data_IF_767015415119
#
_entry.id   IF_767015415119
#
_cell.length_a   1.000
_cell.length_b   1.000
_cell.length_c   1.000
_cell.angle_alpha   90.00
_cell.angle_beta   90.00
_cell.angle_gamma   90.00
#
_symmetry.space_group_name_H-M   'P 1'
#
loop_
_entity.id
_entity.type
_entity.pdbx_description
1 polymer ?
#
# COMPACT_ATOMS: atom_id res chain seq x y z
N UNK A 1 51.37 18.24 -26.14
CA UNK A 1 51.60 16.93 -25.19
C UNK A 1 51.17 17.70 -23.75
N UNK A 2 50.24 17.18 -23.81
CA UNK A 2 49.31 17.66 -21.92
C UNK A 2 49.87 16.56 -21.30
N UNK A 3 50.80 16.94 -20.11
CA UNK A 3 51.22 16.07 -19.18
C UNK A 3 49.51 15.38 -17.86
N UNK A 4 49.04 14.64 -18.69
CA UNK A 4 48.16 14.62 -17.63
C UNK A 4 48.05 14.18 -16.14
N UNK A 5 47.68 15.02 -15.69
CA UNK A 5 47.76 15.02 -13.92
C UNK A 5 47.01 13.98 -13.21
N UNK A 6 48.04 12.47 -13.15
CA UNK A 6 47.61 11.43 -12.28
C UNK A 6 46.81 11.82 -10.50
N UNK A 7 45.27 12.42 -10.71
CA UNK A 7 44.82 12.58 -9.49
C UNK A 7 45.05 11.31 -8.55
N UNK A 8 46.10 11.75 -7.66
CA UNK A 8 46.39 10.55 -6.95
C UNK A 8 44.77 9.59 -6.07
N UNK A 9 44.25 8.24 -6.03
CA UNK A 9 43.57 7.56 -5.75
C UNK A 9 43.29 7.65 -3.94
N UNK A 10 43.99 8.06 -3.24
CA UNK A 10 44.04 9.09 -1.94
C UNK A 10 42.82 9.30 -1.71
N UNK A 11 42.75 11.03 -2.52
CA UNK A 11 41.82 11.36 -1.85
C UNK A 11 40.52 10.61 -2.27
N UNK A 12 40.38 10.42 -3.04
CA UNK A 12 38.83 9.67 -2.96
C UNK A 12 38.40 8.68 -2.25
N UNK A 13 39.39 8.09 -1.79
CA UNK A 13 39.14 7.41 -0.37
C UNK A 13 39.05 8.09 1.06
N UNK A 14 39.47 8.89 1.26
CA UNK A 14 39.54 9.95 2.02
C UNK A 14 37.28 10.96 2.22
N UNK A 15 37.37 11.01 0.79
CA UNK A 15 36.01 11.44 1.10
C UNK A 15 35.08 10.57 0.81
N UNK A 16 35.25 9.68 0.64
CA UNK A 16 34.33 8.07 0.66
C UNK A 16 33.92 7.74 2.39
N UNK A 17 34.82 7.87 3.15
CA UNK A 17 35.23 7.88 4.07
C UNK A 17 34.19 8.93 4.51
N UNK A 18 34.70 9.95 5.06
CA UNK A 18 33.58 11.11 5.41
C UNK A 18 32.39 11.46 5.00
N UNK A 19 32.02 10.70 3.49
CA UNK A 19 30.33 10.56 3.11
C UNK A 19 29.54 9.94 3.88
N UNK A 20 30.35 8.63 4.08
CA UNK A 20 29.94 7.43 5.03
C UNK A 20 29.61 8.20 6.47
N UNK A 21 30.58 8.41 7.39
CA UNK A 21 30.65 8.82 8.19
C UNK A 21 29.66 10.15 8.69
N UNK A 22 29.61 10.77 7.71
CA UNK A 22 27.57 11.84 8.01
C UNK A 22 26.37 11.26 7.52
N UNK A 23 26.69 10.04 6.96
CA UNK A 23 25.46 9.57 6.42
C UNK A 23 25.26 8.44 7.74
N UNK A 24 25.77 7.80 8.50
CA UNK A 24 25.89 7.31 9.86
C UNK A 24 25.61 8.06 10.83
N UNK A 25 25.69 9.25 10.89
CA UNK A 25 25.88 10.73 11.72
C UNK A 25 24.05 10.75 11.58
N UNK A 26 24.06 10.78 10.05
CA UNK A 26 22.56 11.14 9.91
C UNK A 26 21.62 10.20 10.05
N UNK A 27 21.75 8.60 9.89
CA UNK A 27 20.62 7.91 10.10
C UNK A 27 20.63 7.54 11.69
N UNK A 28 21.88 7.71 12.69
CA UNK A 28 22.30 7.78 14.03
C UNK A 28 20.50 8.58 14.75
N UNK A 29 21.14 10.05 14.41
CA UNK A 29 20.42 11.36 14.37
C UNK A 29 18.51 11.10 13.71
N UNK A 30 18.29 10.79 12.71
CA UNK A 30 17.11 10.01 12.44
C UNK A 30 16.05 9.55 13.42
N UNK A 31 16.82 8.07 13.53
CA UNK A 31 16.04 6.79 14.40
C UNK A 31 16.45 7.16 15.65
N UNK A 32 17.17 7.61 16.23
CA UNK A 32 17.65 7.33 17.88
C UNK A 32 17.56 8.44 19.07
N UNK A 33 16.92 9.29 18.47
CA UNK A 33 16.56 11.21 18.73
C UNK A 33 15.28 10.49 19.92
N UNK A 34 15.45 10.93 21.03
CA UNK A 34 14.32 10.58 22.24
C UNK A 34 12.56 11.20 22.34
N UNK A 35 13.18 12.03 21.12
CA UNK A 35 11.63 12.48 20.91
C UNK A 35 10.97 11.44 19.57
N UNK A 36 9.69 11.26 20.14
CA UNK A 36 9.34 10.29 19.45
C UNK A 36 10.03 8.74 19.27
N UNK A 37 10.46 8.46 20.28
CA UNK A 37 11.47 6.76 20.04
C UNK A 37 11.19 5.55 19.69
N UNK A 38 9.68 5.87 20.15
CA UNK A 38 9.15 3.99 19.69
C UNK A 38 8.62 4.20 17.94
N UNK A 39 8.02 5.44 17.75
CA UNK A 39 7.76 5.72 16.37
C UNK A 39 8.82 5.49 15.26
N UNK A 40 10.26 5.81 15.93
CA UNK A 40 11.51 5.87 14.98
C UNK A 40 11.79 4.79 15.01
N UNK A 41 11.79 3.47 15.88
CA UNK A 41 12.11 2.75 16.50
C UNK A 41 11.27 1.31 15.10
N UNK A 42 10.12 1.53 15.62
CA UNK A 42 9.54 0.56 14.78
C UNK A 42 9.33 1.34 13.40
N UNK A 43 9.83 2.21 12.78
CA UNK A 43 9.86 2.66 11.44
C UNK A 43 11.40 2.52 10.91
N UNK A 44 11.93 1.89 11.90
CA UNK A 44 13.42 1.15 11.41
C UNK A 44 13.53 0.14 10.99
N UNK A 45 12.67 -0.62 12.02
CA UNK A 45 12.26 -2.13 11.83
C UNK A 45 11.30 -2.38 10.70
N UNK A 46 10.42 -1.59 10.32
CA UNK A 46 9.92 -1.81 9.35
C UNK A 46 10.71 -1.63 8.20
N UNK A 47 11.94 -0.32 7.95
CA UNK A 47 12.54 -0.49 6.69
C UNK A 47 13.17 -1.60 6.54
N UNK A 48 13.77 -2.46 7.56
CA UNK A 48 14.75 -3.40 7.65
C UNK A 48 14.14 -4.41 6.97
N UNK A 49 12.68 -4.84 7.82
CA UNK A 49 11.96 -6.04 7.12
C UNK A 49 11.77 -6.06 5.41
N UNK A 50 11.40 -4.81 5.28
CA UNK A 50 11.18 -4.30 4.07
C UNK A 50 12.22 -4.46 3.26
N UNK A 51 13.76 -4.14 3.42
CA UNK A 51 14.69 -4.45 2.83
C UNK A 51 15.30 -6.04 2.45
N UNK A 52 14.48 -6.64 3.76
CA UNK A 52 14.93 -8.00 3.70
C UNK A 52 13.62 -8.62 2.68
N UNK A 53 12.54 -8.23 2.78
CA UNK A 53 11.00 -9.21 2.04
C UNK A 53 11.94 -8.58 0.78
N UNK A 54 12.49 -7.84 0.05
CA UNK A 54 12.75 -7.42 -1.02
C UNK A 54 14.00 -7.99 -1.57
N UNK A 55 14.89 -8.40 -0.28
CA UNK A 55 16.05 -9.13 -1.06
C UNK A 55 15.91 -10.66 -1.08
N UNK A 56 15.01 -11.57 0.06
CA UNK A 56 14.70 -12.75 0.00
C UNK A 56 13.81 -12.89 -1.32
N UNK A 57 12.56 -11.82 -1.95
CA UNK A 57 11.75 -12.37 -2.71
C UNK A 57 12.31 -11.86 -3.86
N UNK A 58 13.46 -11.40 -4.38
CA UNK A 58 14.56 -11.58 -5.75
C UNK A 58 15.55 -12.60 -5.64
N UNK A 59 15.91 -13.03 -4.35
CA UNK A 59 17.21 -13.85 -4.14
C UNK A 59 16.84 -15.33 -4.30
N UNK A 60 15.63 -15.63 -3.30
CA UNK A 60 15.06 -16.69 -3.17
C UNK A 60 13.45 -16.65 -2.59
N UNK A 61 12.71 -17.13 -3.58
CA UNK A 61 11.17 -16.69 -3.14
C UNK A 61 10.73 -17.18 -2.18
N UNK A 62 10.99 -19.27 -2.35
CA UNK A 62 11.00 -20.08 -1.34
C UNK A 62 11.40 -19.80 -0.01
N UNK A 63 12.30 -19.53 0.11
CA UNK A 63 13.07 -18.66 1.34
C UNK A 63 11.79 -17.56 2.02
N UNK A 64 11.31 -16.53 1.21
CA UNK A 64 10.66 -15.56 1.33
C UNK A 64 9.52 -15.93 2.02
N UNK A 65 8.40 -16.87 1.05
CA UNK A 65 7.22 -17.61 1.22
C UNK A 65 7.01 -18.28 2.94
N UNK A 66 8.18 -18.82 3.38
CA UNK A 66 8.33 -19.56 4.47
C UNK A 66 8.84 -18.69 5.84
N UNK A 67 9.52 -17.35 5.00
CA UNK A 67 10.04 -16.52 6.43
C UNK A 67 9.50 -16.26 7.12
N UNK A 68 9.33 -15.55 8.57
CA UNK A 68 8.49 -14.62 9.36
C UNK A 68 8.41 -13.48 8.65
N UNK A 69 9.15 -12.77 8.29
CA UNK A 69 9.02 -11.50 7.05
C UNK A 69 7.66 -11.60 6.38
N UNK A 70 6.77 -12.45 6.02
CA UNK A 70 5.39 -12.71 5.09
C UNK A 70 4.49 -12.31 6.25
N UNK A 71 4.48 -12.12 7.76
CA UNK A 71 3.59 -12.03 8.76
C UNK A 71 3.71 -10.35 9.70
N UNK A 72 5.55 -10.34 9.90
CA UNK A 72 6.22 -9.21 11.02
C UNK A 72 6.01 -8.32 9.76
N UNK A 73 6.17 -7.97 8.79
CA UNK A 73 6.29 -6.84 7.97
C UNK A 73 4.90 -5.90 8.03
N UNK A 74 4.06 -6.81 7.60
CA UNK A 74 2.79 -6.04 7.34
C UNK A 74 2.73 -5.71 9.13
N UNK A 75 2.59 -6.18 9.88
CA UNK A 75 2.26 -6.24 11.45
C UNK A 75 2.82 -5.14 11.63
N UNK A 76 4.20 -4.60 11.31
CA UNK A 76 5.33 -3.58 11.79
C UNK A 76 4.86 -2.43 11.24
N UNK A 77 4.26 -2.86 9.79
CA UNK A 77 3.79 -1.82 8.81
C UNK A 77 2.38 -1.00 9.89
N UNK A 78 1.14 -1.79 10.45
CA UNK A 78 0.07 -1.15 10.69
C UNK A 78 0.52 -0.33 12.56
N UNK A 79 1.52 -1.71 13.48
CA UNK A 79 1.82 -0.84 13.97
C UNK A 79 3.12 0.40 14.42
N UNK A 80 3.58 0.60 12.97
CA UNK A 80 3.83 1.71 12.87
C UNK A 80 2.86 2.80 12.57
N UNK A 81 1.97 2.82 11.57
CA UNK A 81 0.87 3.37 11.90
C UNK A 81 -0.12 3.80 12.98
N UNK A 82 -0.16 2.76 14.20
CA UNK A 82 -0.59 3.39 14.79
C UNK A 82 -0.20 3.82 15.63
N UNK A 83 1.39 3.74 15.94
CA UNK A 83 2.48 4.72 16.91
C UNK A 83 2.32 6.10 16.51
N UNK A 84 2.54 6.26 15.07
CA UNK A 84 2.19 7.59 14.52
C UNK A 84 1.21 8.17 14.75
N UNK A 85 -0.41 7.55 14.66
CA UNK A 85 -1.38 8.20 15.16
C UNK A 85 -1.29 8.38 16.47
N UNK A 86 -0.49 7.95 17.69
CA UNK A 86 -0.76 8.17 18.87
C UNK A 86 0.64 9.18 19.42
N UNK A 87 1.34 9.31 18.52
CA UNK A 87 2.33 10.57 18.43
C UNK A 87 2.17 11.71 18.05
N UNK A 88 1.17 11.75 17.08
CA UNK A 88 1.42 12.86 16.06
C UNK A 88 0.03 13.74 16.66
N UNK A 89 -0.12 13.63 17.54
CA UNK A 89 -1.82 13.69 18.02
C UNK A 89 -1.96 15.93 18.23
N UNK A 90 -0.76 16.58 17.90
CA UNK A 90 -0.42 17.73 17.82
C UNK A 90 -0.89 18.34 16.55
N UNK A 91 -1.26 17.30 15.32
CA UNK A 91 -1.83 17.51 14.02
C UNK A 91 -3.19 18.02 14.26
N UNK A 92 -3.20 19.27 12.86
CA UNK A 92 -4.85 19.68 13.71
C UNK A 92 -6.02 18.19 12.79
N UNK A 93 -7.13 17.65 13.72
CA UNK A 93 -7.78 16.86 13.74
C UNK A 93 -9.22 17.66 12.73
N UNK A 94 -9.03 18.98 12.47
CA UNK A 94 -10.27 19.66 11.60
C UNK A 94 -9.65 19.56 10.01
N UNK A 95 -8.53 19.11 10.28
CA UNK A 95 -7.85 19.58 8.43
C UNK A 95 -8.36 18.08 7.85
N UNK A 96 -9.26 18.75 6.66
CA UNK A 96 -9.71 17.77 5.41
C UNK A 96 -8.92 16.94 4.57
N UNK A 97 -7.77 18.28 4.09
CA UNK A 97 -7.15 17.77 3.89
C UNK A 97 -5.96 17.16 4.28
N UNK A 98 -5.77 16.07 3.37
CA UNK A 98 -4.57 15.32 3.81
C UNK A 98 -2.76 16.15 3.48
N UNK A 99 -2.87 16.91 2.93
CA UNK A 99 -1.80 17.29 3.24
C UNK A 99 -0.17 16.59 2.63
N UNK A 100 -0.48 15.83 1.81
CA UNK A 100 0.44 14.80 1.30
C UNK A 100 1.21 15.71 0.28
N UNK A 101 -0.47 16.08 -0.82
CA UNK A 101 -0.41 17.04 -2.47
C UNK A 101 0.17 18.13 -2.08
N UNK A 102 0.95 18.40 -1.43
CA UNK A 102 1.37 19.89 -1.31
C UNK A 102 2.86 19.61 -1.20
N UNK A 103 3.39 21.28 -1.45
CA UNK A 103 4.78 21.51 -1.13
C UNK A 103 5.16 21.92 0.22
N UNK A 104 4.05 22.72 0.62
CA UNK A 104 3.81 23.30 2.04
C UNK A 104 3.48 22.77 2.73
N UNK A 105 2.81 22.10 2.62
CA UNK A 105 0.94 21.61 3.73
C UNK A 105 2.13 20.13 4.49
N UNK A 106 1.23 20.81 6.15
CA UNK A 106 1.79 19.33 6.97
C UNK A 106 0.67 17.95 6.84
N UNK A 107 0.98 17.03 7.09
CA UNK A 107 0.01 15.79 6.80
C UNK A 107 -1.48 16.15 7.92
N UNK A 108 -2.38 15.86 8.01
CA UNK A 108 -3.41 15.97 8.70
C UNK A 108 -3.48 14.73 9.55
N UNK A 109 -3.86 15.09 10.54
CA UNK A 109 -3.85 13.50 11.75
C UNK A 109 -4.81 12.88 11.03
N UNK A 110 -6.26 13.04 10.57
CA UNK A 110 -7.23 12.27 10.17
C UNK A 110 -6.40 11.47 8.70
N UNK A 111 -5.40 11.92 7.65
CA UNK A 111 -4.33 11.21 6.81
C UNK A 111 -3.02 9.81 7.75
N UNK A 112 -3.21 10.02 8.95
CA UNK A 112 -2.36 9.40 9.86
C UNK A 112 -3.16 7.97 10.14
N UNK A 113 -4.23 8.44 10.89
CA UNK A 113 -5.49 7.33 11.65
C UNK A 113 -5.83 6.51 10.02
N UNK A 114 -6.46 7.29 9.29
CA UNK A 114 -6.56 6.76 8.06
C UNK A 114 -5.56 5.64 7.57
N UNK A 115 -4.24 5.86 7.66
CA UNK A 115 -3.02 5.04 7.14
C UNK A 115 -3.25 3.47 7.66
N UNK A 116 -3.58 3.48 9.09
CA UNK A 116 -3.58 2.47 10.09
C UNK A 116 -4.75 1.41 9.42
N UNK A 117 -5.69 1.97 8.77
CA UNK A 117 -6.48 1.00 7.98
C UNK A 117 -5.60 0.26 6.72
N UNK A 118 -4.96 1.28 5.94
CA UNK A 118 -4.99 0.28 4.84
C UNK A 118 -3.56 -0.14 5.23
N UNK A 119 -2.98 0.10 6.17
CA UNK A 119 -1.30 -0.67 6.67
C UNK A 119 -2.24 -2.35 7.22
N UNK A 120 -3.79 -2.16 8.01
CA UNK A 120 -4.76 -3.03 7.99
C UNK A 120 -4.77 -4.13 7.39
N UNK A 121 -5.46 -3.66 6.28
CA UNK A 121 -6.25 -4.18 4.91
C UNK A 121 -4.61 -4.99 4.34
N UNK A 122 -3.31 -4.47 4.48
CA UNK A 122 -2.18 -5.27 3.80
C UNK A 122 -1.73 -6.38 4.61
N UNK A 123 -2.12 -5.92 6.20
CA UNK A 123 -1.93 -6.96 6.65
C UNK A 123 -2.83 -8.37 6.16
N UNK A 124 -3.79 -8.37 6.61
CA UNK A 124 -5.29 -9.27 6.09
C UNK A 124 -4.90 -9.52 4.75
N UNK A 125 -4.25 -9.07 3.82
CA UNK A 125 -3.60 -9.46 2.61
C UNK A 125 -2.65 -10.49 2.44
N UNK A 126 -1.52 -10.09 3.14
CA UNK A 126 -0.17 -11.06 3.21
C UNK A 126 -0.71 -12.34 3.74
N UNK A 127 -1.67 -12.07 4.95
CA UNK A 127 -1.64 -13.49 5.90
C UNK A 127 -3.16 -14.01 4.93
N UNK A 128 -4.32 -13.54 4.16
CA UNK A 128 -4.79 -14.32 3.12
C UNK A 128 -4.06 -15.34 2.04
N UNK A 129 -3.08 -14.66 1.82
CA UNK A 129 -2.04 -15.34 0.84
C UNK A 129 -1.21 -16.43 1.13
N UNK A 130 -1.25 -16.19 2.75
CA UNK A 130 0.19 -17.63 3.15
C UNK A 130 -0.73 -18.58 3.32
N UNK A 131 -0.08 -19.45 2.87
CA UNK A 131 -0.60 -20.66 3.25
C UNK A 131 -1.08 -21.31 4.83
N UNK A 132 -0.16 -20.88 5.68
CA UNK A 132 -0.52 -21.43 6.96
C UNK A 132 -1.40 -20.87 7.58
N UNK A 133 -1.54 -19.43 7.39
CA UNK A 133 -2.70 -18.80 7.90
C UNK A 133 -3.55 -18.81 7.36
N UNK A 134 -3.99 -19.05 5.64
CA UNK A 134 -5.24 -19.18 4.88
C UNK A 134 -5.69 -20.63 5.23
N UNK A 135 -5.49 -21.24 6.32
CA UNK A 135 -5.89 -23.01 6.75
C UNK A 135 -6.92 -22.53 7.96
N UNK A 136 -6.07 -21.78 8.57
CA UNK A 136 -7.27 -21.10 9.69
C UNK A 136 -8.40 -20.23 9.75
N UNK A 137 -8.00 -19.39 8.43
CA UNK A 137 -8.82 -18.46 7.82
C UNK A 137 -9.97 -18.98 7.22
N UNK A 138 -9.50 -20.30 5.98
CA UNK A 138 -11.04 -20.67 5.31
C UNK A 138 -11.42 -21.68 5.88
N UNK A 139 -11.13 -22.17 7.57
CA UNK A 139 -11.61 -22.57 8.00
C UNK A 139 -13.16 -22.33 9.19
N UNK A 140 -13.04 -20.82 9.05
CA UNK A 140 -14.12 -19.63 9.53
C UNK A 140 -14.75 -18.71 8.81
N UNK A 141 -16.12 -19.23 7.79
CA UNK A 141 -16.53 -18.46 7.50
C UNK A 141 -16.68 -17.25 7.84
N UNK A 142 -16.88 -16.79 8.81
CA UNK A 142 -17.35 -15.62 9.40
C UNK A 142 -15.65 -14.23 9.35
N UNK A 143 -14.84 -14.99 9.89
CA UNK A 143 -13.57 -14.95 9.29
C UNK A 143 -13.35 -14.28 7.98
N UNK A 144 -13.33 -15.04 6.75
CA UNK A 144 -13.02 -15.45 5.34
C UNK A 144 -13.97 -14.24 4.54
N UNK A 145 -15.35 -14.30 4.97
CA UNK A 145 -16.30 -12.94 4.99
C UNK A 145 -16.06 -11.85 5.25
N UNK A 146 -15.51 -11.68 6.41
CA UNK A 146 -14.78 -10.08 7.02
C UNK A 146 -13.43 -9.81 5.78
N UNK A 147 -12.75 -10.22 5.68
CA UNK A 147 -11.36 -9.98 5.19
C UNK A 147 -12.17 -9.89 3.36
N UNK A 148 -13.26 -10.61 3.22
CA UNK A 148 -12.98 -10.80 1.19
C UNK A 148 -14.28 -9.70 1.15
N UNK A 149 -14.71 -9.35 1.77
CA UNK A 149 -16.25 -8.52 1.63
C UNK A 149 -16.37 -7.31 2.07
N UNK A 150 -16.22 -7.51 3.21
CA UNK A 150 -16.49 -6.32 4.21
C UNK A 150 -15.46 -5.22 4.71
N UNK A 151 -14.47 -5.85 4.08
CA UNK A 151 -13.39 -4.43 4.40
C UNK A 151 -13.40 -2.89 4.50
N UNK A 152 -14.26 -2.62 3.01
CA UNK A 152 -14.50 -1.60 2.74
C UNK A 152 -15.98 -0.97 3.46
N UNK A 153 -16.78 -2.04 3.77
CA UNK A 153 -17.94 -1.26 5.10
C UNK A 153 -16.96 -0.98 6.02
N UNK A 154 -16.47 -2.12 6.70
CA UNK A 154 -15.46 -0.98 8.31
C UNK A 154 -14.45 -0.03 7.81
N UNK A 155 -14.27 0.19 7.02
CA UNK A 155 -13.84 1.58 6.68
C UNK A 155 -14.46 2.91 7.02
N UNK A 156 -15.87 2.97 7.11
CA UNK A 156 -16.54 3.64 7.67
C UNK A 156 -16.33 4.01 9.43
N UNK A 157 -15.38 3.30 9.84
CA UNK A 157 -14.92 3.75 11.25
C UNK A 157 -14.14 4.42 11.23
N UNK A 158 -12.86 4.74 10.17
CA UNK A 158 -12.01 5.58 10.00
C UNK A 158 -11.99 6.41 9.85
N UNK A 159 -11.48 7.66 9.94
CA UNK A 159 -11.42 8.93 9.50
C UNK A 159 -11.38 9.35 7.79
N UNK A 160 -11.92 9.98 7.05
CA UNK A 160 -11.96 9.63 5.86
C UNK A 160 -11.00 11.28 5.08
N UNK A 161 -9.69 11.62 4.22
CA UNK A 161 -9.59 12.40 3.85
C UNK A 161 -9.88 12.67 2.73
N UNK A 162 -10.18 13.64 2.00
CA UNK A 162 -10.85 13.45 0.37
C UNK A 162 -9.49 14.15 -0.44
N UNK A 163 -9.22 13.83 -1.78
CA UNK A 163 -8.73 14.55 -2.72
C UNK A 163 -9.11 15.86 -3.70
N UNK A 164 -10.17 15.74 -3.08
CA UNK A 164 -10.78 17.11 -3.75
C UNK A 164 -10.37 18.25 -2.66
N UNK A 165 -10.51 17.66 -1.70
CA UNK A 165 -9.87 19.38 -0.62
C UNK A 165 -8.25 19.59 -0.87
N UNK A 166 -7.58 18.68 -1.46
CA UNK A 166 -5.99 18.84 -1.84
C UNK A 166 -6.05 19.70 -3.61
N UNK A 167 -7.43 19.38 -3.93
CA UNK A 167 -7.01 20.13 -5.25
C UNK A 167 -7.78 21.43 -4.79
N UNK A 168 -8.54 21.60 -4.02
CA UNK A 168 -9.48 22.92 -4.13
C UNK A 168 -8.38 23.86 -2.98
N UNK A 169 -7.36 23.05 -1.99
CA UNK A 169 -6.81 24.16 -1.56
C UNK A 169 -5.35 24.54 -1.98
N UNK A 170 -5.87 24.77 -3.41
CA UNK A 170 -4.35 24.87 -4.53
C UNK A 170 -3.45 25.97 -3.74
N UNK A 171 -4.28 27.04 -3.40
CA UNK A 171 -3.36 28.30 -3.54
C UNK A 171 -2.97 28.55 -2.24
N UNK A 172 -3.32 28.34 -1.28
CA UNK A 172 -2.86 28.12 0.17
C UNK A 172 -1.31 27.05 0.11
N UNK A 173 -1.55 25.87 -0.27
CA UNK A 173 -0.56 24.74 0.10
C UNK A 173 0.33 24.58 -0.87
N UNK A 174 0.32 25.24 -2.49
CA UNK A 174 1.12 24.79 -3.34
C UNK A 174 1.76 25.94 -3.75
N UNK A 175 3.34 26.11 -4.11
CA UNK A 175 3.82 27.07 -4.78
C UNK A 175 3.33 27.45 -6.86
N UNK A 176 3.29 28.20 -7.25
CA UNK A 176 3.02 28.60 -8.44
C UNK A 176 3.60 27.90 -9.57
N UNK A 177 4.89 26.91 -9.42
CA UNK A 177 5.66 26.46 -10.16
C UNK A 177 5.46 24.86 -9.99
N UNK A 178 4.53 24.67 -8.81
CA UNK A 178 4.20 23.31 -8.29
C UNK A 178 3.06 23.09 -8.54
N UNK A 179 2.04 24.02 -8.51
CA UNK A 179 0.77 23.72 -8.92
C UNK A 179 0.15 22.74 -10.10
N UNK A 180 0.33 22.83 -11.48
CA UNK A 180 0.34 21.99 -12.18
C UNK A 180 0.75 20.46 -11.99
N UNK A 181 2.23 20.62 -11.33
CA UNK A 181 2.60 19.37 -10.83
C UNK A 181 1.87 18.13 -9.80
N UNK A 182 1.39 19.39 -9.15
CA UNK A 182 0.58 18.63 -7.66
C UNK A 182 -1.01 17.93 -8.22
N UNK A 183 -1.36 19.33 -9.36
CA UNK A 183 -2.31 18.70 -9.74
C UNK A 183 -2.40 17.72 -10.66
N UNK A 184 -1.52 17.02 -11.43
CA UNK A 184 -1.59 15.91 -12.16
C UNK A 184 -1.23 14.60 -11.50
N UNK A 185 -0.25 14.52 -9.95
CA UNK A 185 0.00 13.44 -9.53
C UNK A 185 -1.51 13.15 -8.99
N UNK A 186 -2.39 14.33 -8.39
CA UNK A 186 -3.26 13.84 -7.28
C UNK A 186 -4.29 13.41 -8.05
N UNK A 187 -4.75 14.08 -9.24
CA UNK A 187 -5.47 12.99 -10.17
C UNK A 187 -5.29 11.75 -10.75
N UNK A 188 -4.08 11.27 -10.86
CA UNK A 188 -3.42 10.15 -11.31
C UNK A 188 -3.64 9.03 -9.85
N UNK A 189 -3.37 9.70 -8.76
CA UNK A 189 -3.57 9.54 -7.47
C UNK A 189 -4.75 8.81 -7.23
N UNK A 190 -5.52 9.31 -7.35
CA UNK A 190 -7.38 9.48 -6.71
C UNK A 190 -8.17 8.11 -7.59
N UNK A 191 -7.41 8.36 -9.21
CA UNK A 191 -7.88 7.27 -10.32
C UNK A 191 -7.43 5.87 -9.76
N UNK A 192 -6.24 5.84 -9.66
CA UNK A 192 -5.05 4.31 -8.97
C UNK A 192 -6.01 4.19 -7.78
N UNK A 193 -6.37 5.06 -6.67
CA UNK A 193 -6.82 4.46 -5.78
C UNK A 193 -8.47 3.91 -5.77
N UNK A 194 -9.27 4.33 -6.56
CA UNK A 194 -10.45 3.73 -6.90
C UNK A 194 -10.42 2.08 -7.52
N UNK A 195 -8.99 2.17 -8.49
CA UNK A 195 -9.07 0.91 -9.05
C UNK A 195 -8.05 0.03 -8.30
N UNK A 196 -7.38 0.22 -7.30
CA UNK A 196 -6.64 -0.36 -6.69
C UNK A 196 -7.86 -0.87 -5.44
N UNK A 197 -8.66 -0.17 -4.80
CA UNK A 197 -9.69 -0.51 -4.02
C UNK A 197 -10.43 -1.87 -4.71
N UNK A 198 -10.57 -1.99 -6.16
CA UNK A 198 -11.40 -2.95 -6.70
C UNK A 198 -10.57 -4.14 -7.00
N UNK A 199 -9.65 -4.03 -7.66
CA UNK A 199 -8.60 -4.98 -8.39
C UNK A 199 -7.62 -5.22 -7.34
N UNK A 200 -6.76 -4.79 -6.63
CA UNK A 200 -6.19 -5.42 -5.27
C UNK A 200 -6.96 -5.42 -3.62
N UNK A 201 -7.70 -4.87 -3.33
CA UNK A 201 -8.73 -5.47 -2.54
C UNK A 201 -9.81 -6.33 -3.00
N UNK A 202 -10.45 -6.03 -3.72
CA UNK A 202 -11.75 -7.19 -4.08
C UNK A 202 -10.92 -8.27 -4.74
N UNK A 203 -10.69 -7.94 -6.53
CA UNK A 203 -10.08 -9.05 -6.98
C UNK A 203 -9.40 -10.27 -6.48
N UNK A 204 -8.47 -10.01 -5.86
CA UNK A 204 -7.01 -10.77 -5.42
C UNK A 204 -7.84 -11.47 -3.88
N UNK A 205 -8.68 -10.92 -3.65
CA UNK A 205 -9.54 -11.50 -2.28
C UNK A 205 -10.20 -12.65 -2.95
N UNK A 206 -10.92 -12.12 -3.81
CA UNK A 206 -12.12 -13.35 -4.45
C UNK A 206 -11.10 -14.65 -5.19
N UNK A 207 -10.23 -14.15 -5.56
CA UNK A 207 -9.10 -15.07 -6.20
C UNK A 207 -9.26 -16.32 -5.05
N UNK A 208 -8.34 -15.52 -4.36
CA UNK A 208 -8.13 -16.87 -3.14
C UNK A 208 -9.41 -17.26 -2.24
N UNK A 209 -10.19 -16.41 -2.44
CA UNK A 209 -11.81 -17.44 -1.49
C UNK A 209 -11.75 -18.30 -2.66
N UNK A 210 -12.17 -18.78 -3.92
CA UNK A 210 -12.21 -19.52 -5.06
C UNK A 210 -10.88 -20.71 -4.82
N UNK A 211 -9.97 -19.92 -4.26
CA UNK A 211 -8.47 -20.82 -4.75
C UNK A 211 -8.14 -20.89 -6.00
N UNK A 212 -8.53 -19.91 -6.48
CA UNK A 212 -7.98 -19.94 -8.36
C UNK A 212 -6.84 -19.29 -8.93
N UNK A 213 -5.86 -19.33 -7.86
CA UNK A 213 -4.85 -18.49 -8.09
C UNK A 213 -3.44 -20.15 -8.41
N UNK A 214 -3.04 -20.66 -9.15
CA UNK A 214 -1.67 -20.86 -9.12
C UNK A 214 -0.76 -20.82 -8.31
N UNK A 215 0.53 -21.35 -8.13
CA UNK A 215 1.43 -20.95 -7.05
C UNK A 215 2.60 -19.69 -8.14
N UNK A 216 2.58 -20.01 -9.24
CA UNK A 216 3.18 -18.77 -9.74
C UNK A 216 2.30 -17.35 -9.50
N UNK A 217 1.42 -17.43 -9.94
CA UNK A 217 0.41 -16.60 -9.39
C UNK A 217 0.32 -16.06 -8.38
N UNK A 218 0.68 -16.53 -6.87
CA UNK A 218 0.76 -16.46 -5.87
C UNK A 218 2.07 -15.05 -5.74
N UNK A 219 3.21 -15.71 -6.52
CA UNK A 219 4.24 -15.22 -6.20
C UNK A 219 4.30 -14.07 -6.66
N UNK A 220 3.54 -13.71 -7.91
CA UNK A 220 3.36 -12.37 -8.50
C UNK A 220 2.38 -11.86 -7.69
N UNK A 221 1.52 -12.20 -6.90
CA UNK A 221 0.43 -11.60 -6.29
C UNK A 221 1.66 -10.48 -4.50
N UNK A 222 2.39 -11.76 -4.51
CA UNK A 222 3.29 -11.50 -3.18
C UNK A 222 4.39 -10.53 -3.68
N UNK A 223 4.80 -9.83 -4.89
CA UNK A 223 5.21 -9.05 -5.45
C UNK A 223 4.98 -7.79 -5.55
N UNK A 224 3.16 -7.86 -5.76
CA UNK A 224 2.28 -6.50 -5.93
C UNK A 224 2.51 -6.21 -4.53
N UNK A 225 2.51 -7.28 -3.05
CA UNK A 225 2.08 -7.21 -1.99
C UNK A 225 3.69 -6.15 -1.03
N UNK A 226 4.63 -6.79 -1.63
CA UNK A 226 5.89 -5.89 -1.35
C UNK A 226 6.03 -4.77 -1.87
N UNK A 227 5.56 -4.39 -3.38
CA UNK A 227 5.39 -2.90 -3.21
C UNK A 227 4.63 -2.30 -2.88
N UNK A 228 3.01 -2.81 -1.96
CA UNK A 228 1.78 -1.98 -1.49
C UNK A 228 2.74 -1.74 -0.31
N UNK A 229 3.24 -2.36 0.12
CA UNK A 229 4.19 -2.20 1.41
C UNK A 229 5.03 -0.73 1.77
N UNK A 230 5.52 -0.82 0.21
CA UNK A 230 6.50 0.79 0.44
C UNK A 230 5.29 1.98 -0.13
N UNK A 231 3.96 1.88 -0.65
CA UNK A 231 3.23 2.68 -1.16
C UNK A 231 2.36 3.22 0.46
N UNK A 232 1.77 2.11 1.51
CA UNK A 232 1.19 2.55 2.38
C UNK A 232 2.30 3.09 3.27
N UNK A 233 3.30 2.60 3.83
CA UNK A 233 4.14 2.79 4.95
C UNK A 233 5.56 3.59 4.58
N UNK A 234 6.23 3.37 3.54
CA UNK A 234 7.39 3.91 3.79
C UNK A 234 7.31 5.52 2.28
N UNK A 235 5.75 5.70 2.13
CA UNK A 235 5.30 7.69 2.13
C UNK A 235 5.12 8.05 2.58
N UNK A 236 4.49 8.09 4.16
CA UNK A 236 4.27 8.93 5.42
C UNK A 236 5.80 8.90 5.53
N UNK A 237 6.55 7.49 5.73
CA UNK A 237 8.15 8.55 6.06
C UNK A 237 8.77 9.22 5.18
N UNK A 238 8.85 9.35 3.51
CA UNK A 238 8.90 10.18 2.95
C UNK A 238 8.47 11.41 3.21
N UNK A 239 7.35 11.73 3.67
CA UNK A 239 6.78 12.93 3.32
C UNK A 239 6.97 13.60 4.74
N UNK A 240 7.40 12.68 6.30
CA UNK A 240 7.99 13.56 7.00
C UNK A 240 9.61 13.52 6.81
N UNK A 241 10.27 13.11 5.78
CA UNK A 241 11.68 13.45 5.58
C UNK A 241 11.26 14.85 4.77
N UNK A 242 10.58 14.71 3.98
CA UNK A 242 9.95 16.03 2.73
C UNK A 242 9.46 17.37 4.19
N UNK A 243 9.36 17.17 5.14
CA UNK A 243 8.51 17.73 5.87
C UNK A 243 10.09 18.73 7.03
N UNK A 244 11.02 17.80 7.12
CA UNK A 244 12.01 18.22 7.50
C UNK A 244 13.05 18.84 7.12
N UNK A 245 12.89 18.83 5.61
CA UNK A 245 13.49 19.30 4.51
C UNK A 245 14.60 18.58 4.04
N UNK A 246 15.16 17.60 4.65
CA UNK A 246 16.06 16.48 3.93
C UNK A 246 15.78 15.97 3.05
N UNK A 247 14.86 16.06 2.05
CA UNK A 247 14.32 15.80 0.89
C UNK A 247 13.42 16.66 -0.14
N UNK A 248 13.65 17.46 -1.35
CA UNK A 248 12.54 18.14 -2.00
C UNK A 248 11.09 17.52 -1.95
N UNK A 249 9.80 18.70 -2.12
CA UNK A 249 8.81 17.80 -2.44
C UNK A 249 8.60 17.22 -3.62
N UNK A 250 9.21 17.75 -5.04
CA UNK A 250 9.23 16.92 -6.19
C UNK A 250 10.06 15.94 -5.65
N UNK A 251 11.02 15.29 -5.31
CA UNK A 251 11.89 13.98 -4.89
C UNK A 251 11.22 13.38 -4.23
N UNK A 252 10.34 13.76 -2.88
CA UNK A 252 9.67 13.00 -1.99
C UNK A 252 8.23 12.13 -3.17
N UNK A 253 8.15 12.84 -3.89
CA UNK A 253 6.93 12.54 -5.03
C UNK A 253 7.04 11.77 -5.60
N UNK A 254 8.28 12.00 -6.40
CA UNK A 254 8.75 11.17 -7.87
C UNK A 254 8.94 9.49 -7.06
N UNK A 255 9.57 9.50 -6.00
CA UNK A 255 9.99 8.22 -4.95
C UNK A 255 8.60 7.83 -4.38
N UNK A 256 7.87 9.30 -4.32
CA UNK A 256 5.93 7.83 -3.82
C UNK A 256 5.61 7.34 -5.35
N UNK A 257 5.95 7.86 -6.38
CA UNK A 257 5.43 7.23 -7.41
C UNK A 257 5.68 6.51 -8.31
N UNK A 258 7.15 6.16 -7.72
CA UNK A 258 8.17 4.73 -8.14
C UNK A 258 6.98 3.78 -7.78
N UNK A 259 6.79 3.72 -6.52
CA UNK A 259 5.58 2.72 -6.22
C UNK A 259 4.31 2.30 -7.04
N UNK A 260 3.52 3.24 -7.32
CA UNK A 260 2.83 3.36 -8.14
C UNK A 260 3.24 2.00 -9.39
N UNK A 261 4.20 2.87 -9.92
CA UNK A 261 4.81 2.04 -11.23
C UNK A 261 5.13 0.84 -10.88
N UNK A 262 5.86 0.86 -10.08
CA UNK A 262 6.30 -1.05 -9.71
C UNK A 262 4.95 -1.52 -9.11
N UNK A 263 3.54 -1.28 -8.81
CA UNK A 263 2.56 -1.87 -8.71
C UNK A 263 1.93 -2.12 -9.54
N UNK A 264 2.40 -1.33 -10.66
CA UNK A 264 1.72 -1.39 -11.82
C UNK A 264 2.55 -2.40 -12.92
N UNK A 265 3.63 -2.37 -12.47
CA UNK A 265 4.64 -3.97 -12.90
C UNK A 265 3.56 -5.01 -12.39
N UNK A 266 3.90 -5.05 -10.95
CA UNK A 266 3.37 -6.45 -10.81
C UNK A 266 1.75 -6.40 -11.51
N UNK A 267 0.84 -6.04 -11.62
CA UNK A 267 -0.44 -5.97 -12.73
C UNK A 267 -0.02 -6.30 -13.86
N UNK A 268 1.05 -6.16 -14.63
CA UNK A 268 1.61 -6.66 -16.21
C UNK A 268 1.88 -8.32 -15.84
N UNK A 269 2.61 -8.65 -14.22
CA UNK A 269 2.53 -9.77 -14.24
C UNK A 269 1.33 -10.72 -13.92
N UNK A 270 0.89 -10.32 -13.12
CA UNK A 270 -0.76 -11.11 -12.87
C UNK A 270 -1.99 -11.26 -13.66
N UNK A 271 -1.45 -10.61 -15.09
CA UNK A 271 -2.67 -10.19 -16.01
C UNK A 271 -3.16 -11.46 -16.67
N UNK A 272 -2.74 -13.02 -16.51
CA UNK A 272 -3.32 -14.03 -17.16
C UNK A 272 -4.42 -13.93 -16.13
N UNK A 273 -4.51 -13.99 -14.60
CA UNK A 273 -5.41 -13.85 -13.26
C UNK A 273 -6.20 -13.29 -14.18
N UNK A 274 -6.75 -12.48 -15.11
CA UNK A 274 -8.06 -11.46 -15.20
C UNK A 274 -8.61 -12.15 -16.35
N UNK A 275 -7.95 -12.34 -17.35
CA UNK A 275 -8.02 -13.45 -18.92
C UNK A 275 -8.64 -14.64 -18.30
N UNK A 276 -8.42 -15.26 -17.30
CA UNK A 276 -8.63 -16.86 -16.96
C UNK A 276 -10.00 -16.51 -16.21
N UNK A 277 -9.91 -15.76 -14.93
CA UNK A 277 -11.05 -15.17 -14.50
C UNK A 277 -11.82 -13.98 -14.69
N UNK A 278 -12.06 -14.06 -15.59
CA UNK A 278 -12.80 -12.71 -16.53
C UNK A 278 -14.55 -12.91 -15.84
N UNK A 279 -15.11 -13.96 -15.24
CA UNK A 279 -16.30 -13.76 -14.18
C UNK A 279 -15.50 -12.82 -12.87
N UNK A 280 -15.28 -13.09 -12.17
CA UNK A 280 -14.21 -12.51 -11.36
C UNK A 280 -13.98 -10.54 -11.54
N UNK A 281 -13.06 -10.83 -12.74
CA UNK A 281 -13.59 -9.64 -13.38
C UNK A 281 -14.63 -8.63 -13.29
N UNK A 282 -15.19 -8.95 -14.00
CA UNK A 282 -16.73 -8.69 -14.65
C UNK A 282 -17.66 -7.99 -13.15
N UNK A 283 -17.41 -8.86 -12.09
CA UNK A 283 -17.68 -8.46 -11.15
C UNK A 283 -17.12 -7.16 -10.45
N UNK A 284 -15.95 -7.28 -9.97
CA UNK A 284 -15.24 -6.10 -9.81
C UNK A 284 -15.20 -5.28 -10.75
N UNK A 285 -15.60 -4.71 -11.91
CA UNK A 285 -15.79 -3.65 -12.83
C UNK A 285 -16.92 -3.24 -12.40
N UNK A 286 -18.37 -3.79 -12.41
CA UNK A 286 -19.71 -3.80 -11.76
C UNK A 286 -19.02 -2.73 -10.91
N UNK A 287 -18.31 -3.46 -9.65
CA UNK A 287 -18.09 -2.42 -8.56
C UNK A 287 -17.36 -1.03 -8.75
N UNK A 288 -16.16 -1.48 -9.60
CA UNK A 288 -15.72 0.13 -9.63
C UNK A 288 -16.67 0.62 -10.37
N UNK A 289 -17.60 0.84 -10.89
CA UNK A 289 -19.04 1.74 -11.59
C UNK A 289 -19.84 1.92 -10.39
N UNK A 290 -19.72 0.79 -9.75
CA UNK A 290 -21.01 1.52 -8.80
C UNK A 290 -20.12 2.44 -7.10
N UNK A 291 -18.95 2.41 -7.68
CA UNK A 291 -17.85 2.95 -6.32
C UNK A 291 -18.06 4.67 -6.50
N UNK A 292 -18.67 5.38 -7.93
CA UNK A 292 -19.33 6.50 -8.23
C UNK A 292 -20.58 6.91 -7.85
N UNK A 293 -21.17 5.70 -7.30
CA UNK A 293 -22.83 5.93 -6.75
C UNK A 293 -22.37 5.77 -5.35
N UNK A 294 -23.97 6.01 -4.79
CA UNK A 294 -23.77 6.14 -3.31
C UNK A 294 -23.16 5.09 -2.61
N UNK A 295 -23.15 5.16 -1.47
CA UNK A 295 -22.74 3.90 -0.57
C UNK A 295 -23.44 2.97 -0.45
N UNK A 296 -24.82 3.51 -0.44
CA UNK A 296 -26.18 2.03 -0.21
C UNK A 296 -25.81 1.17 -1.73
N UNK A 297 -25.68 1.95 -2.89
CA UNK A 297 -25.67 0.84 -3.63
C UNK A 297 -24.31 -0.12 -3.59
N UNK A 298 -23.51 0.59 -3.18
CA UNK A 298 -22.10 -0.28 -3.01
C UNK A 298 -22.35 -1.15 -1.94
N UNK A 299 -22.89 -0.94 -0.87
CA UNK A 299 -22.69 -1.74 0.37
C UNK A 299 -23.75 -3.10 -0.20
N UNK A 300 -25.11 -2.79 -0.56
CA UNK A 300 -25.86 -4.03 -1.73
C UNK A 300 -25.60 -4.59 -1.99
N UNK A 301 -24.11 -4.28 -3.16
CA UNK A 301 -23.39 -4.76 -4.04
C UNK A 301 -22.90 -6.16 -3.51
N UNK A 302 -22.06 -4.94 -2.25
CA UNK A 302 -20.88 -6.63 -1.90
C UNK A 302 -21.56 -7.55 -0.73
N UNK A 303 -22.54 -7.33 -0.25
CA UNK A 303 -23.69 -8.19 0.54
C UNK A 303 -24.65 -9.25 -0.56
N UNK A 304 -24.48 -8.38 -1.67
CA UNK A 304 -25.32 -9.55 -2.90
C UNK A 304 -23.97 -10.46 -3.40
N UNK A 305 -23.09 -10.01 -3.73
CA UNK A 305 -21.77 -10.48 -3.91
C UNK A 305 -21.58 -11.73 -3.18
N UNK A 306 -21.42 -11.23 -1.53
CA UNK A 306 -21.22 -12.02 -0.30
C UNK A 306 -22.22 -13.43 -0.32
N UNK A 307 -23.29 -12.82 -0.50
CA UNK A 307 -24.46 -14.34 -0.78
C UNK A 307 -24.18 -15.15 -1.82
N UNK A 308 -24.31 -14.65 -2.98
CA UNK A 308 -23.84 -15.36 -4.15
C UNK A 308 -22.58 -16.02 -3.93
N UNK A 309 -21.66 -15.77 -3.44
CA UNK A 309 -19.93 -15.88 -3.54
C UNK A 309 -20.22 -17.46 -2.47
N UNK A 310 -20.68 -17.32 -1.27
CA UNK A 310 -21.15 -18.27 -0.26
C UNK A 310 -22.04 -19.62 -1.00
N UNK A 311 -23.20 -18.81 -1.40
CA UNK A 311 -24.03 -19.88 -2.24
C UNK A 311 -22.87 -21.11 -2.93
N UNK A 312 -21.72 -20.26 -4.04
CA UNK A 312 -21.63 -20.90 -5.14
C UNK A 312 -20.14 -21.84 -4.14
N UNK A 313 -19.81 -21.12 -3.73
CA UNK A 313 -18.67 -21.67 -2.58
C UNK A 313 -19.03 -23.62 -2.12
N UNK A 314 -20.06 -23.29 -1.36
CA UNK A 314 -20.89 -24.34 -1.11
C UNK A 314 -22.02 -24.98 -1.67
N UNK A 315 -21.81 -25.21 -2.81
CA UNK A 315 -22.97 -25.66 -3.91
C UNK A 315 -24.33 -25.47 -3.39
N UNK A 316 -24.56 -24.29 -3.32
CA UNK A 316 -25.97 -24.24 -3.35
C UNK A 316 -26.90 -23.77 -4.29
N UNK A 317 -25.84 -23.41 -5.38
CA UNK A 317 -26.70 -23.35 -6.59
C UNK A 317 -26.85 -24.21 -7.92
N UNK A 318 -28.03 -24.29 -7.90
CA UNK A 318 -28.28 -25.11 -9.06
C UNK A 318 -27.26 -25.33 -10.60
N UNK A 319 -26.19 -26.64 -10.87
CA UNK A 319 -25.49 -26.39 -11.59
C UNK A 319 -25.16 -25.80 -12.79
N UNK A 320 -26.46 -25.67 -13.38
CA UNK A 320 -27.07 -25.41 -14.90
C UNK A 320 -27.03 -23.40 -14.67
N UNK A 321 -27.35 -22.87 -13.54
CA UNK A 321 -27.69 -21.31 -13.16
C UNK A 321 -25.75 -21.26 -12.53
N UNK A 322 -25.06 -21.99 -11.96
CA UNK A 322 -24.20 -22.10 -11.27
C UNK A 322 -22.61 -21.45 -12.75
N UNK A 323 -22.83 -22.65 -13.50
CA UNK A 323 -21.95 -22.69 -14.72
C UNK A 323 -21.98 -21.36 -15.77
N UNK A 324 -23.27 -20.69 -15.52
CA UNK A 324 -23.84 -19.40 -16.29
C UNK A 324 -23.10 -18.31 -15.65
N UNK A 325 -23.07 -18.36 -14.24
CA UNK A 325 -22.87 -17.35 -13.35
C UNK A 325 -20.93 -17.34 -13.05
N UNK A 326 -20.41 -18.42 -13.00
CA UNK A 326 -19.20 -18.29 -12.43
C UNK A 326 -17.85 -18.93 -13.92
N UNK A 327 -18.51 -19.09 -15.07
CA UNK A 327 -17.95 -18.86 -16.19
C UNK A 327 -16.82 -20.05 -16.15
N UNK A 328 -16.90 -21.52 -15.77
CA UNK A 328 -15.51 -22.22 -15.65
C UNK A 328 -15.85 -23.18 -17.26
#
# INVERSE_FOLDING_TARGET
>A
MDAGVIETSSGFAVDTIQRLGRFVKFLFHLFFQRKFIVHRLVGLSYLIQYALSFYWYFKNYETFKHSFVIWSLPLTGLVQSITAALTFTFLSRTKTDPGYYSDRGTLSYAFIVENSFFSGLLLFQWLYYSDFFYSYINNSIVIDNLIVFLPYILRQLWPKTHFRDSLNNSDKNKTAPNKNFYFIVTMITKMFYVWAKHYIGYFLNYVRFFDRANPQQIEYIYLLLVFSAFATTISVFLHTLKFKGYIGPRTSYIIYMISYLSTFYSFIQIRSIFFIHYDLTLYVLIGVILNFQSLYYQHVYQICLLILFNAHKFHMIPSNIDHRLFLY
#
